data_IF_290398207501
#
_entry.id   IF_290398207501
#
_cell.length_a   1.000
_cell.length_b   1.000
_cell.length_c   1.000
_cell.angle_alpha   90.00
_cell.angle_beta   90.00
_cell.angle_gamma   90.00
#
_symmetry.space_group_name_H-M   'P 1'
#
loop_
_entity.id
_entity.type
_entity.pdbx_description
1 polymer ?
#
# COMPACT_ATOMS: atom_id res chain seq x y z
N UNK A 1 -2.87 -10.48 -24.47
CA UNK A 1 -4.18 -9.91 -23.51
C UNK A 1 -4.00 -11.22 -22.69
N UNK A 2 -3.87 -10.64 -21.11
CA UNK A 2 -3.51 -11.93 -20.31
C UNK A 2 -5.38 -12.53 -20.15
N UNK A 3 -5.38 -13.25 -19.81
CA UNK A 3 -6.95 -14.60 -20.09
C UNK A 3 -7.42 -13.91 -18.33
N UNK A 4 -6.85 -14.29 -16.90
CA UNK A 4 -7.19 -13.96 -15.99
C UNK A 4 -7.19 -12.21 -15.41
N UNK A 5 -8.10 -11.85 -14.55
CA UNK A 5 -8.23 -10.30 -14.10
C UNK A 5 -7.42 -10.46 -12.77
N UNK A 6 -6.11 -11.06 -13.24
CA UNK A 6 -5.12 -10.83 -11.45
C UNK A 6 -4.05 -10.07 -11.86
N UNK A 7 -3.66 -9.34 -10.81
CA UNK A 7 -2.49 -8.64 -10.52
C UNK A 7 -1.18 -9.80 -11.10
N UNK A 8 -0.14 -9.42 -11.66
CA UNK A 8 1.25 -10.32 -11.64
C UNK A 8 1.90 -9.60 -10.34
N UNK A 9 3.47 -10.87 -10.17
CA UNK A 9 4.05 -10.09 -8.94
C UNK A 9 4.69 -8.61 -9.07
N UNK A 10 5.06 -8.81 -10.46
CA UNK A 10 5.58 -7.32 -10.87
C UNK A 10 4.77 -6.10 -11.03
N UNK A 11 3.14 -6.50 -11.28
CA UNK A 11 2.58 -4.97 -11.04
C UNK A 11 2.63 -4.95 -9.50
N UNK A 12 2.35 -5.81 -8.62
CA UNK A 12 2.56 -5.29 -7.22
C UNK A 12 3.89 -4.62 -6.88
N UNK A 13 5.04 -5.16 -7.14
CA UNK A 13 6.32 -4.81 -6.92
C UNK A 13 6.56 -2.86 -7.94
N UNK A 14 6.01 -2.73 -8.69
CA UNK A 14 6.18 -2.15 -9.62
C UNK A 14 5.32 -0.61 -9.00
N UNK A 15 4.22 -1.14 -8.58
CA UNK A 15 3.21 -0.40 -7.64
C UNK A 15 2.07 0.26 -8.46
N UNK A 16 2.05 -0.78 -9.67
CA UNK A 16 1.20 -0.12 -10.24
C UNK A 16 -0.66 -0.88 -9.92
N UNK A 17 -0.59 -1.33 -8.99
CA UNK A 17 -1.90 -1.71 -8.55
C UNK A 17 -2.09 -1.07 -6.84
N UNK A 18 -1.89 0.49 -7.15
CA UNK A 18 -1.84 1.51 -6.24
C UNK A 18 -2.87 2.12 -6.23
N UNK A 19 -3.88 2.45 -5.47
CA UNK A 19 -4.89 4.11 -5.74
C UNK A 19 -3.95 4.63 -6.54
N UNK A 20 -4.43 5.52 -7.27
CA UNK A 20 -4.17 6.67 -7.81
C UNK A 20 -4.01 7.98 -7.53
N UNK A 21 -4.50 8.18 -6.35
CA UNK A 21 -3.83 9.36 -5.10
C UNK A 21 -2.92 9.34 -4.57
N UNK A 22 -2.30 7.62 -4.32
CA UNK A 22 -0.96 8.12 -4.22
C UNK A 22 0.17 8.33 -5.11
N UNK A 23 -0.33 8.01 -6.70
CA UNK A 23 0.74 8.79 -7.55
C UNK A 23 0.77 10.15 -7.73
N UNK A 24 -0.60 10.84 -7.25
CA UNK A 24 -1.21 12.09 -8.01
C UNK A 24 0.19 12.93 -6.17
N UNK A 25 -0.18 12.15 -5.29
CA UNK A 25 0.09 12.80 -4.08
C UNK A 25 2.00 12.93 -4.45
N UNK A 26 2.48 11.76 -4.59
CA UNK A 26 4.24 11.35 -4.88
C UNK A 26 4.42 12.13 -5.65
N UNK A 27 3.64 12.76 -6.84
CA UNK A 27 4.15 14.18 -8.00
C UNK A 27 4.09 15.65 -7.52
N UNK A 28 3.10 15.77 -6.44
CA UNK A 28 3.02 16.64 -5.66
C UNK A 28 4.13 17.00 -4.54
N UNK A 29 4.19 15.95 -3.68
CA UNK A 29 5.28 16.08 -2.66
C UNK A 29 6.89 16.30 -3.39
N UNK A 30 7.37 15.92 -4.74
CA UNK A 30 8.28 16.07 -5.52
C UNK A 30 8.19 17.59 -6.21
N UNK A 31 7.24 17.93 -6.11
CA UNK A 31 6.77 19.64 -6.53
C UNK A 31 7.37 20.90 -5.83
N UNK A 32 7.45 20.16 -4.40
CA UNK A 32 7.40 20.90 -3.45
C UNK A 32 8.92 19.79 -2.43
N UNK A 33 9.53 19.74 -2.80
CA UNK A 33 10.75 19.25 -1.70
C UNK A 33 10.20 18.45 -1.13
N UNK A 34 9.22 17.79 -1.09
CA UNK A 34 8.74 17.32 0.31
C UNK A 34 8.81 15.86 0.40
N UNK A 35 9.30 14.92 -1.00
CA UNK A 35 9.66 13.76 -1.66
C UNK A 35 10.37 13.15 -0.45
N UNK A 36 11.04 13.42 0.63
CA UNK A 36 12.67 13.22 1.04
C UNK A 36 12.36 13.88 2.35
N UNK A 37 11.33 14.13 2.81
CA UNK A 37 11.03 14.04 4.37
C UNK A 37 10.76 13.00 5.23
N UNK A 38 11.90 12.67 6.40
CA UNK A 38 11.75 11.35 6.52
C UNK A 38 9.84 11.46 7.57
N UNK A 39 9.58 10.70 7.60
CA UNK A 39 8.11 10.35 8.41
C UNK A 39 8.37 9.03 9.38
N UNK A 40 7.31 8.17 9.51
CA UNK A 40 6.85 7.36 10.46
C UNK A 40 5.38 6.95 9.93
N UNK A 41 5.25 5.84 9.81
CA UNK A 41 3.92 5.49 9.18
C UNK A 41 3.84 3.81 10.45
N UNK A 42 2.46 3.78 10.89
CA UNK A 42 2.12 2.75 12.11
C UNK A 42 0.31 2.37 11.18
N UNK A 43 0.24 0.92 11.06
CA UNK A 43 -0.71 0.42 10.76
C UNK A 43 -1.51 0.22 11.90
N UNK A 44 -3.11 0.15 12.11
CA UNK A 44 -3.95 -0.01 13.09
C UNK A 44 -4.82 -0.95 12.44
N UNK A 45 -5.69 -1.65 12.85
CA UNK A 45 -6.84 -2.47 12.60
C UNK A 45 -8.15 -1.98 13.66
N UNK A 46 -8.94 -2.47 12.96
CA UNK A 46 -10.79 -2.82 14.30
C UNK A 46 -10.85 -4.13 13.80
N UNK A 47 -10.78 -4.88 14.78
CA UNK A 47 -11.35 -6.14 14.37
C UNK A 47 -12.70 -6.74 14.02
N UNK A 48 -13.15 -7.33 13.30
CA UNK A 48 -14.23 -8.07 12.99
C UNK A 48 -15.53 -8.73 13.88
N UNK A 49 -16.60 -8.40 13.84
CA UNK A 49 -17.56 -8.27 15.26
C UNK A 49 -17.45 -7.96 16.57
N UNK A 50 -16.55 -7.35 16.47
CA UNK A 50 -15.74 -6.45 17.83
C UNK A 50 -14.75 -7.51 18.70
N UNK A 51 -14.02 -8.57 18.05
CA UNK A 51 -13.20 -9.08 18.54
C UNK A 51 -12.29 -8.63 19.05
N UNK A 52 -11.36 -9.26 20.51
CA UNK A 52 -10.34 -8.65 21.17
C UNK A 52 -8.98 -8.92 20.65
N UNK A 53 -9.13 -9.99 20.06
CA UNK A 53 -7.73 -10.48 19.75
C UNK A 53 -7.40 -10.89 18.09
N UNK A 54 -6.56 -11.54 17.43
CA UNK A 54 -6.49 -11.98 16.12
C UNK A 54 -5.09 -12.40 16.13
N UNK A 55 -5.26 -13.05 14.48
CA UNK A 55 -3.68 -13.60 14.66
C UNK A 55 -2.91 -12.94 12.96
N UNK A 56 -1.62 -12.63 13.73
CA UNK A 56 -0.75 -11.57 12.92
C UNK A 56 -0.30 -12.32 11.84
N UNK A 57 -0.54 -11.94 10.01
CA UNK A 57 0.18 -12.83 9.61
C UNK A 57 0.08 -11.82 8.54
N UNK A 58 1.02 -12.48 7.14
CA UNK A 58 1.26 -11.85 6.26
C UNK A 58 2.34 -10.83 6.19
N UNK A 59 2.89 -10.79 7.20
CA UNK A 59 4.37 -10.51 7.71
C UNK A 59 5.09 -10.28 6.24
N UNK A 60 5.31 -12.04 5.63
CA UNK A 60 6.50 -12.05 4.47
C UNK A 60 6.37 -11.24 3.68
N UNK A 61 5.16 -10.99 3.03
CA UNK A 61 4.69 -10.38 1.83
C UNK A 61 4.47 -9.16 1.47
N UNK A 62 4.77 -8.64 2.95
CA UNK A 62 4.62 -7.40 3.05
C UNK A 62 6.06 -6.37 2.88
#
# INVERSE_FOLDING_TARGET
MRKLYIASEDEILSGEVTDIYFIRTKEILKKYDLDKVKVRVEVHASLPKGYEWGVFTGLEEA
#
